data_IF_116787074399
#
_entry.id   IF_116787074399
#
_cell.length_a   1.000
_cell.length_b   1.000
_cell.length_c   1.000
_cell.angle_alpha   90.00
_cell.angle_beta   90.00
_cell.angle_gamma   90.00
#
_symmetry.space_group_name_H-M   'P 1'
#
loop_
_entity.id
_entity.type
_entity.pdbx_description
1 polymer ?
#
# COMPACT_ATOMS: atom_id res chain seq x y z
N UNK A 1 -0.25 27.12 -12.99
CA UNK A 1 -0.57 25.85 -12.41
C UNK A 1 -1.99 25.58 -11.63
N UNK A 2 -2.59 24.71 -11.71
CA UNK A 2 -3.78 25.14 -10.88
C UNK A 2 -3.28 23.88 -9.83
N UNK A 3 -3.33 24.04 -8.59
CA UNK A 3 -3.65 23.01 -7.18
C UNK A 3 -4.24 22.05 -7.86
N UNK A 4 -3.22 20.97 -7.78
CA UNK A 4 -3.77 19.60 -8.29
C UNK A 4 -4.22 19.03 -7.02
N UNK A 5 -5.72 18.98 -7.15
CA UNK A 5 -6.57 18.36 -5.47
C UNK A 5 -5.84 17.12 -4.99
N UNK A 6 -5.47 16.70 -3.84
CA UNK A 6 -4.74 15.22 -3.54
C UNK A 6 -6.14 14.40 -3.92
N UNK A 7 -5.38 12.84 -4.01
CA UNK A 7 -6.02 11.76 -4.03
C UNK A 7 -5.68 11.07 -2.68
N UNK A 8 -6.67 10.89 -2.23
CA UNK A 8 -6.53 9.40 -1.41
C UNK A 8 -7.02 8.36 -1.47
N UNK A 9 -6.58 6.92 -1.01
CA UNK A 9 -7.55 5.68 -1.21
C UNK A 9 -7.82 5.22 0.77
N UNK A 10 -8.92 4.60 0.77
CA UNK A 10 -9.47 4.01 1.90
C UNK A 10 -9.28 2.57 1.47
N UNK A 11 -8.71 1.40 2.53
CA UNK A 11 -9.04 0.23 2.14
C UNK A 11 -8.87 -0.38 3.59
N UNK A 12 -10.04 -1.30 3.54
CA UNK A 12 -10.45 -2.22 4.80
C UNK A 12 -10.48 -3.46 4.46
N UNK A 13 -10.10 -4.05 5.93
CA UNK A 13 -10.52 -5.16 5.91
C UNK A 13 -11.13 -5.43 6.76
N UNK A 14 -12.09 -6.66 7.16
CA UNK A 14 -13.16 -7.41 8.01
C UNK A 14 -11.81 -8.04 8.90
N UNK A 15 -12.41 -8.41 10.35
CA UNK A 15 -11.69 -9.31 11.26
C UNK A 15 -11.53 -11.11 10.60
N UNK A 16 -10.60 -11.79 10.59
CA UNK A 16 -10.29 -12.71 9.60
C UNK A 16 -10.54 -12.85 8.42
N UNK A 17 -10.14 -11.38 7.68
CA UNK A 17 -10.10 -11.91 6.21
C UNK A 17 -8.44 -11.56 6.51
N UNK A 18 -8.49 -12.56 5.15
CA UNK A 18 -6.63 -12.07 4.60
C UNK A 18 -6.94 -11.70 3.19
N UNK A 19 -6.13 -10.37 2.76
CA UNK A 19 -6.63 -9.59 1.70
C UNK A 19 -5.31 -8.71 1.41
N UNK A 20 -5.23 -8.54 -0.30
CA UNK A 20 -4.29 -7.63 -0.80
C UNK A 20 -4.98 -6.49 -1.76
N UNK A 21 -4.14 -5.34 -1.71
CA UNK A 21 -5.19 -4.48 -2.70
C UNK A 21 -3.75 -3.83 -3.13
N UNK A 22 -4.21 -3.15 -5.12
CA UNK A 22 -3.50 -2.90 -5.90
C UNK A 22 -3.69 -1.54 -6.45
N UNK A 23 -3.28 -0.69 -6.61
CA UNK A 23 -3.45 0.42 -7.27
C UNK A 23 -2.28 0.52 -8.46
N UNK A 24 -2.84 0.42 -9.77
CA UNK A 24 -1.86 -0.04 -10.73
C UNK A 24 -0.66 -0.82 -10.73
N UNK A 25 -0.98 -2.19 -10.27
CA UNK A 25 -0.09 -2.89 -9.56
C UNK A 25 0.94 -2.66 -8.86
N UNK A 26 0.68 -2.03 -8.47
CA UNK A 26 1.41 -1.59 -7.11
C UNK A 26 1.20 -1.99 -5.34
N UNK A 27 1.45 -2.57 -4.68
CA UNK A 27 0.70 -3.19 -3.66
C UNK A 27 0.39 -1.62 -3.00
N UNK A 28 -0.91 -1.87 -2.18
CA UNK A 28 -0.87 -0.27 -1.50
C UNK A 28 -0.67 -0.72 0.24
N UNK A 29 -0.63 -2.26 1.02
CA UNK A 29 -0.10 -2.31 2.03
C UNK A 29 1.21 -2.94 2.05
N UNK A 30 1.73 -2.62 2.90
CA UNK A 30 3.19 -2.82 3.31
C UNK A 30 3.55 -4.68 3.30
N UNK A 31 2.49 -4.93 3.85
CA UNK A 31 1.87 -6.86 4.76
C UNK A 31 0.78 -7.02 4.45
N UNK A 32 0.38 -8.48 3.86
CA UNK A 32 -0.88 -9.05 4.01
C UNK A 32 -1.58 -8.04 5.16
N UNK A 33 -2.69 -7.85 5.08
CA UNK A 33 -3.90 -7.49 5.89
C UNK A 33 -4.79 -8.62 6.67
N UNK A 34 -5.27 -8.47 7.49
CA UNK A 34 -5.69 -9.53 8.18
C UNK A 34 -6.48 -9.18 9.16
N UNK A 35 -6.88 -8.13 9.35
CA UNK A 35 -8.16 -7.51 9.78
C UNK A 35 -8.53 -7.79 11.07
N UNK A 36 -9.47 -6.88 11.69
CA UNK A 36 -10.29 -5.82 10.92
C UNK A 36 -9.12 -4.74 10.90
N UNK A 37 -8.64 -4.14 9.81
CA UNK A 37 -7.74 -3.25 9.85
C UNK A 37 -8.09 -2.11 8.72
N UNK A 38 -8.21 -1.04 8.52
CA UNK A 38 -8.00 -0.26 8.22
C UNK A 38 -7.21 0.96 7.30
N UNK A 39 -6.76 0.99 5.99
CA UNK A 39 -5.55 2.11 5.98
C UNK A 39 -5.77 3.46 5.05
N UNK A 40 -5.53 4.55 5.05
CA UNK A 40 -6.00 5.37 4.34
C UNK A 40 -4.52 6.10 4.28
N UNK A 41 -4.42 6.47 3.01
CA UNK A 41 -3.11 7.40 2.35
C UNK A 41 -3.38 8.22 1.39
N UNK A 42 -2.04 8.83 0.93
CA UNK A 42 -2.29 9.68 -0.29
C UNK A 42 -1.83 8.71 -1.68
N UNK A 43 -2.83 9.04 -2.62
CA UNK A 43 -2.64 7.81 -3.46
C UNK A 43 -1.81 8.26 -4.76
N UNK A 44 -1.30 9.67 -4.82
CA UNK A 44 -1.03 10.51 -6.42
C UNK A 44 0.40 10.09 -6.99
N UNK A 45 1.21 9.33 -5.45
CA UNK A 45 2.57 8.79 -5.83
C UNK A 45 2.32 7.92 -6.92
N UNK A 46 1.10 7.15 -6.53
CA UNK A 46 0.70 5.64 -7.21
C UNK A 46 -0.29 5.78 -8.69
N UNK A 47 -0.90 7.19 -8.98
CA UNK A 47 -1.34 7.60 -9.94
C UNK A 47 -0.74 7.40 -11.14
N UNK A 48 -1.13 7.25 -12.16
CA UNK A 48 -0.74 7.82 -13.41
C UNK A 48 -1.31 8.09 -14.44
N UNK A 49 -1.14 9.48 -15.65
CA UNK A 49 -2.04 10.09 -16.24
C UNK A 49 -2.49 9.13 -17.35
N UNK A 50 -3.84 9.73 -17.25
CA UNK A 50 -5.01 8.42 -17.70
C UNK A 50 -5.74 7.66 -16.91
N UNK A 51 -5.56 6.23 -17.53
CA UNK A 51 -5.99 5.04 -16.37
C UNK A 51 -5.55 4.78 -15.87
N UNK A 52 -5.83 4.69 -14.89
CA UNK A 52 -5.98 3.60 -13.61
C UNK A 52 -6.24 2.55 -13.55
N UNK A 53 -6.22 1.67 -12.18
CA UNK A 53 -6.50 0.34 -12.43
C UNK A 53 -6.59 0.14 -10.64
N UNK A 54 -7.52 -0.49 -10.08
CA UNK A 54 -7.66 -0.53 -8.81
C UNK A 54 -8.11 -2.35 -8.74
N UNK A 55 -7.40 -3.06 -8.00
CA UNK A 55 -7.73 -4.42 -7.95
C UNK A 55 -7.64 -5.06 -6.37
N UNK A 56 -8.58 -5.41 -5.72
CA UNK A 56 -8.72 -6.40 -4.51
C UNK A 56 -9.11 -7.60 -5.05
N UNK A 57 -7.88 -8.29 -3.53
CA UNK A 57 -8.14 -9.79 -3.83
C UNK A 57 -8.46 -10.16 -2.39
N UNK A 58 -9.10 -11.33 -2.04
CA UNK A 58 -9.86 -12.05 -0.69
C UNK A 58 -9.22 -13.13 -1.14
N UNK A 59 -8.01 -13.82 -0.26
CA UNK A 59 -7.38 -15.22 -0.03
C UNK A 59 -7.81 -16.04 1.16
N UNK A 60 -8.21 -15.37 2.55
CA UNK A 60 -9.28 -16.00 3.43
C UNK A 60 -10.77 -15.37 3.74
N UNK A 61 -11.51 -15.78 3.99
CA UNK A 61 -12.69 -15.42 4.20
C UNK A 61 -13.22 -16.09 5.68
N UNK A 62 -13.65 -15.45 6.55
CA UNK A 62 -14.21 -15.48 7.72
C UNK A 62 -15.38 -16.45 7.44
N UNK A 63 -15.74 -17.50 8.51
CA UNK A 63 -17.45 -18.36 8.57
C UNK A 63 -18.12 -16.93 8.54
N UNK A 64 -19.03 -16.51 7.71
CA UNK A 64 -20.58 -15.59 7.88
C UNK A 64 -21.60 -16.50 8.38
N UNK A 65 -22.60 -16.37 9.06
CA UNK A 65 -23.66 -16.67 9.12
C UNK A 65 -24.87 -16.21 7.64
N UNK A 66 -25.75 -16.64 7.60
CA UNK A 66 -26.86 -15.64 6.91
C UNK A 66 -27.50 -14.96 8.06
N UNK A 67 -28.11 -13.95 7.99
CA UNK A 67 -28.91 -13.46 8.99
C UNK A 67 -30.12 -14.13 9.40
N UNK A 68 -30.95 -14.23 10.36
CA UNK A 68 -31.83 -15.00 11.46
C UNK A 68 -32.84 -14.47 10.65
N UNK A 69 -33.63 -15.64 10.22
CA UNK A 69 -35.53 -14.52 8.86
C UNK A 69 -35.72 -13.85 10.02
N UNK A 70 -36.53 -12.69 8.98
CA UNK A 70 -37.46 -11.79 9.98
C UNK A 70 -38.32 -12.64 10.74
N UNK A 71 -38.34 -12.02 12.35
CA UNK A 71 -39.49 -12.54 13.19
C UNK A 71 -40.77 -11.82 12.54
N UNK A 72 -41.87 -12.41 12.23
CA UNK A 72 -42.90 -11.40 12.13
C UNK A 72 -43.70 -10.34 12.46
N UNK A 73 -43.59 -9.41 12.70
CA UNK A 73 -44.38 -8.06 13.17
C UNK A 73 -43.20 -7.13 13.92
N UNK A 74 -41.79 -7.36 13.88
CA UNK A 74 -40.59 -6.57 13.63
C UNK A 74 -40.18 -6.19 12.74
N UNK A 75 -40.14 -4.67 13.19
CA UNK A 75 -39.68 -3.42 11.66
C UNK A 75 -38.33 -4.29 11.38
N UNK A 76 -38.37 -4.17 9.71
CA UNK A 76 -36.99 -4.53 9.27
C UNK A 76 -35.73 -3.82 9.66
N UNK A 77 -35.03 -4.81 10.74
CA UNK A 77 -33.26 -4.05 11.39
C UNK A 77 -32.93 -4.09 9.80
N UNK A 78 -32.47 -2.46 10.11
CA UNK A 78 -31.81 -1.79 9.12
C UNK A 78 -30.36 -2.62 9.21
N UNK A 79 -30.09 -3.65 7.72
CA UNK A 79 -28.82 -4.47 7.52
C UNK A 79 -27.83 -3.71 6.95
N UNK A 80 -27.24 -3.54 8.18
CA UNK A 80 -25.25 -2.91 7.73
C UNK A 80 -24.61 -3.97 7.62
N UNK A 81 -24.66 -4.71 6.23
CA UNK A 81 -23.71 -5.33 5.65
C UNK A 81 -22.35 -4.67 5.51
N UNK A 82 -21.27 -4.97 6.61
CA UNK A 82 -20.29 -4.71 6.39
C UNK A 82 -19.37 -5.22 5.42
N UNK A 83 -19.29 -5.20 4.46
CA UNK A 83 -18.78 -5.94 3.47
C UNK A 83 -16.90 -6.16 3.84
N UNK A 84 -16.65 -7.47 3.68
CA UNK A 84 -15.47 -8.07 4.33
C UNK A 84 -14.25 -7.85 3.78
N UNK A 85 -14.61 -7.07 2.77
CA UNK A 85 -13.08 -5.76 2.32
C UNK A 85 -13.46 -5.06 1.17
N UNK A 86 -13.03 -3.85 1.26
CA UNK A 86 -13.44 -2.76 0.10
C UNK A 86 -12.34 -1.66 0.45
N UNK A 87 -11.98 -0.95 -0.64
CA UNK A 87 -11.47 -0.30 -1.39
C UNK A 87 -12.02 0.69 -2.52
N UNK A 88 -11.47 2.23 -2.12
CA UNK A 88 -11.84 3.39 -3.16
C UNK A 88 -10.77 4.61 -3.12
N UNK A 89 -10.80 5.05 -3.71
CA UNK A 89 -10.57 5.75 -4.10
C UNK A 89 -11.17 7.66 -4.43
N UNK A 90 -10.86 8.76 -3.75
CA UNK A 90 -11.26 9.39 -3.40
C UNK A 90 -10.50 10.81 -3.85
N UNK A 91 -11.03 12.01 -4.18
CA UNK A 91 -10.24 13.18 -4.36
C UNK A 91 -11.04 14.16 -2.98
N UNK A 92 -10.22 14.91 -2.53
CA UNK A 92 -10.45 15.94 -1.32
C UNK A 92 -10.39 17.20 -2.10
N UNK A 93 -11.14 17.87 -2.29
CA UNK A 93 -10.86 19.34 -3.21
C UNK A 93 -10.39 20.01 -1.87
N UNK A 94 -10.82 20.85 -1.04
CA UNK A 94 -10.50 21.35 -0.01
C UNK A 94 -10.39 20.44 1.39
N UNK A 95 -8.90 20.19 1.57
CA UNK A 95 -8.27 19.60 3.00
C UNK A 95 -8.68 20.58 3.89
N UNK A 96 -9.43 21.69 4.09
CA UNK A 96 -9.31 22.70 5.03
C UNK A 96 -10.86 23.07 5.40
N UNK A 97 -11.54 22.56 4.19
CA UNK A 97 -13.10 22.46 4.61
C UNK A 97 -13.72 21.61 5.45
N UNK A 98 -14.46 22.32 5.77
CA UNK A 98 -15.85 21.64 7.37
C UNK A 98 -17.29 21.91 6.40
N UNK A 99 -17.92 21.06 6.50
CA UNK A 99 -17.41 19.36 6.48
C UNK A 99 -16.33 19.23 4.77
N UNK A 100 -15.58 17.76 5.15
CA UNK A 100 -14.81 17.55 3.84
C UNK A 100 -15.45 16.91 2.59
N UNK A 101 -15.46 17.54 1.60
CA UNK A 101 -16.11 17.31 0.31
C UNK A 101 -15.38 16.10 -0.38
N UNK A 102 -15.59 15.25 -0.10
CA UNK A 102 -15.11 13.80 -0.86
C UNK A 102 -15.49 13.31 -2.51
N UNK A 103 -14.99 13.41 -3.49
CA UNK A 103 -15.74 12.87 -4.40
C UNK A 103 -15.19 11.19 -4.50
N UNK A 104 -15.74 10.49 -4.48
CA UNK A 104 -15.42 9.40 -5.01
C UNK A 104 -14.84 8.91 -6.51
N UNK A 105 -13.72 8.36 -6.85
CA UNK A 105 -13.40 8.40 -8.35
C UNK A 105 -13.89 6.94 -8.45
N UNK A 106 -13.35 5.33 -7.58
CA UNK A 106 -13.56 4.53 -7.44
C UNK A 106 -13.90 3.96 -6.50
N UNK A 107 -14.70 2.79 -6.41
CA UNK A 107 -15.10 2.24 -4.99
C UNK A 107 -15.34 0.53 -5.60
N UNK A 108 -14.47 -0.22 -5.01
CA UNK A 108 -14.84 -1.30 -4.91
C UNK A 108 -14.91 -2.26 -3.68
N UNK A 109 -16.00 -3.48 -3.41
CA UNK A 109 -16.47 -4.24 -2.40
C UNK A 109 -16.16 -5.60 -2.79
N UNK A 110 -15.51 -6.14 -1.83
CA UNK A 110 -15.42 -8.11 -2.15
C UNK A 110 -16.48 -8.48 -1.32
N UNK A 111 -17.34 -9.32 -1.40
CA UNK A 111 -18.14 -10.10 -2.52
C UNK A 111 -18.36 -9.68 -3.55
N UNK A 112 -19.61 -8.52 -2.91
CA UNK A 112 -20.37 -7.49 -3.67
C UNK A 112 -20.09 -7.31 -5.50
N UNK A 113 -18.79 -6.94 -5.47
CA UNK A 113 -18.65 -6.90 -7.24
C UNK A 113 -18.37 -7.83 -7.80
N UNK A 114 -19.00 -9.12 -7.44
CA UNK A 114 -18.71 -10.15 -8.07
C UNK A 114 -20.23 -11.25 -8.06
N UNK A 115 -21.24 -9.73 -7.49
CA UNK A 115 -23.06 -10.17 -7.47
C UNK A 115 -22.74 -11.41 -6.46
N UNK A 116 -21.62 -11.89 -5.80
CA UNK A 116 -22.07 -12.55 -4.46
C UNK A 116 -22.82 -11.76 -2.98
N UNK A 117 -23.20 -12.71 -2.49
CA UNK A 117 -23.56 -12.56 -0.84
C UNK A 117 -22.45 -12.56 0.02
N UNK A 118 -22.70 -11.92 0.82
CA UNK A 118 -21.37 -12.05 2.00
C UNK A 118 -20.92 -13.29 2.63
N UNK A 119 -22.59 -14.09 3.26
CA UNK A 119 -22.65 -15.39 3.75
C UNK A 119 -22.34 -16.65 2.72
N UNK A 120 -22.19 -16.05 1.63
CA UNK A 120 -22.22 -17.51 0.19
C UNK A 120 -20.68 -18.05 0.63
N UNK A 121 -20.56 -19.26 0.32
CA UNK A 121 -19.11 -19.63 0.30
C UNK A 121 -18.25 -19.73 -1.02
N UNK A 122 -17.89 -18.65 -1.98
CA UNK A 122 -17.25 -18.47 -3.03
C UNK A 122 -15.92 -19.74 -3.03
N UNK A 123 -15.46 -19.75 -3.99
CA UNK A 123 -14.16 -20.30 -4.66
C UNK A 123 -13.11 -19.55 -3.86
N UNK A 124 -12.09 -19.40 -2.94
CA UNK A 124 -10.83 -18.49 -3.07
C UNK A 124 -9.63 -18.63 -3.83
N UNK A 125 -9.08 -17.89 -4.53
CA UNK A 125 -9.08 -16.17 -3.63
C UNK A 125 -10.40 -15.50 -4.68
N UNK A 126 -11.34 -14.66 -3.78
CA UNK A 126 -11.90 -13.99 -4.80
C UNK A 126 -10.55 -12.66 -5.27
N UNK A 127 -11.00 -12.38 -7.08
CA UNK A 127 -10.29 -11.00 -6.81
C UNK A 127 -11.39 -10.16 -7.93
N UNK A 128 -10.95 -9.08 -7.98
CA UNK A 128 -11.90 -7.67 -8.79
C UNK A 128 -10.63 -7.28 -9.02
N UNK A 129 -10.72 -6.56 -10.51
CA UNK A 129 -10.14 -5.18 -10.96
C UNK A 129 -11.18 -4.24 -11.65
N UNK A 130 -11.17 -3.26 -11.43
CA UNK A 130 -11.57 -2.18 -12.67
C UNK A 130 -10.34 -1.06 -12.23
N UNK A 131 -10.80 -0.74 -13.89
CA UNK A 131 -10.68 0.84 -14.39
C UNK A 131 -11.28 1.70 -14.53
N UNK A 132 -10.53 2.97 -13.68
CA UNK A 132 -11.03 4.04 -14.10
C UNK A 132 -10.17 5.30 -14.13
N UNK A 133 -10.62 6.80 -14.91
CA UNK A 133 -9.91 7.59 -15.53
C UNK A 133 -10.25 9.01 -14.15
N UNK A 134 -8.85 9.56 -14.33
CA UNK A 134 -9.03 10.75 -13.24
C UNK A 134 -9.13 11.99 -13.92
N UNK A 135 -10.36 12.98 -13.33
CA UNK A 135 -10.90 14.12 -13.82
C UNK A 135 -9.99 15.41 -14.17
N UNK A 136 -8.80 15.06 -13.61
CA UNK A 136 -7.33 16.27 -13.36
C UNK A 136 -6.46 15.40 -13.98
N UNK A 137 -5.58 15.68 -14.48
CA UNK A 137 -4.51 15.12 -14.08
C UNK A 137 -3.47 15.23 -13.14
N UNK A 138 -2.71 13.80 -12.97
CA UNK A 138 -1.84 14.29 -12.18
C UNK A 138 0.01 13.95 -12.41
N UNK A 139 0.85 14.46 -11.57
CA UNK A 139 2.06 14.33 -12.04
C UNK A 139 2.81 12.97 -12.45
N UNK A 140 3.02 12.48 -13.44
CA UNK A 140 3.72 11.53 -13.86
C UNK A 140 4.81 10.86 -12.69
N UNK A 141 3.93 9.29 -12.49
CA UNK A 141 5.04 8.91 -10.88
C UNK A 141 6.46 8.63 -11.52
N UNK A 142 7.21 8.90 -10.64
CA UNK A 142 8.85 8.52 -10.78
C UNK A 142 9.16 7.14 -11.35
N UNK A 143 8.37 6.15 -11.16
CA UNK A 143 8.64 4.64 -11.29
C UNK A 143 8.17 4.79 -13.13
N UNK A 144 7.37 5.59 -13.10
CA UNK A 144 6.37 5.31 -15.10
C UNK A 144 7.63 5.79 -16.10
N UNK A 145 8.80 6.64 -15.87
CA UNK A 145 9.70 6.90 -16.63
C UNK A 145 11.17 5.96 -16.61
N UNK A 146 11.07 5.05 -15.33
CA UNK A 146 11.77 4.01 -15.98
C UNK A 146 11.36 2.90 -16.71
N UNK A 147 12.71 2.71 -17.20
CA UNK A 147 12.42 1.63 -18.38
C UNK A 147 12.33 0.21 -17.39
N UNK A 148 11.42 -0.48 -18.62
CA UNK A 148 10.85 -1.62 -17.95
C UNK A 148 12.06 -2.80 -17.98
N UNK A 149 12.40 -3.76 -16.98
CA UNK A 149 13.58 -4.69 -16.59
C UNK A 149 13.20 -6.01 -16.19
N UNK A 150 13.25 -6.93 -17.10
CA UNK A 150 13.31 -8.75 -16.89
C UNK A 150 13.97 -8.83 -15.63
N UNK A 151 13.23 -9.57 -14.72
CA UNK A 151 14.27 -10.57 -13.88
C UNK A 151 13.33 -11.35 -13.13
N UNK A 152 14.10 -12.83 -12.48
CA UNK A 152 13.48 -13.68 -12.07
C UNK A 152 13.30 -13.42 -10.69
N UNK A 153 12.29 -14.16 -9.63
CA UNK A 153 12.29 -14.15 -8.51
C UNK A 153 13.36 -14.12 -7.35
N UNK A 154 14.49 -14.74 -8.25
CA UNK A 154 15.78 -13.90 -7.30
C UNK A 154 16.43 -12.59 -7.41
N UNK A 155 15.66 -11.99 -8.34
CA UNK A 155 16.26 -10.33 -8.59
C UNK A 155 17.62 -10.53 -9.32
N UNK A 156 17.92 -9.26 -9.24
CA UNK A 156 19.22 -9.30 -9.85
C UNK A 156 20.80 -8.57 -8.87
N UNK A 157 21.85 -9.43 -8.64
CA UNK A 157 22.77 -8.62 -8.07
C UNK A 157 22.35 -7.22 -7.36
N UNK A 158 22.54 -6.34 -8.33
CA UNK A 158 21.84 -4.80 -8.12
C UNK A 158 20.53 -4.53 -6.81
N UNK A 159 19.53 -5.33 -7.62
CA UNK A 159 18.34 -5.43 -7.04
C UNK A 159 18.67 -5.83 -5.38
N UNK A 160 19.35 -7.38 -5.19
CA UNK A 160 19.98 -7.80 -4.13
C UNK A 160 20.82 -6.72 -3.11
N UNK A 161 21.77 -5.91 -4.10
CA UNK A 161 22.87 -4.91 -3.19
C UNK A 161 21.55 -3.64 -2.78
N UNK A 162 20.74 -3.54 -3.41
CA UNK A 162 20.29 -2.22 -2.72
C UNK A 162 19.01 -2.85 -1.72
N UNK A 163 18.42 -4.01 -1.42
CA UNK A 163 17.49 -4.95 -0.40
C UNK A 163 18.76 -4.63 0.66
N UNK A 164 20.18 -5.12 0.58
CA UNK A 164 20.80 -5.25 1.76
C UNK A 164 21.36 -4.00 2.62
N UNK A 165 21.66 -2.79 1.26
CA UNK A 165 21.77 -1.35 1.88
C UNK A 165 21.33 -1.13 2.65
N UNK A 166 20.09 -1.23 2.71
CA UNK A 166 18.61 -0.45 3.42
C UNK A 166 18.39 -1.36 4.60
N UNK A 167 18.63 -2.51 4.55
CA UNK A 167 18.79 -3.99 5.58
C UNK A 167 19.65 -3.41 6.58
N UNK A 168 20.76 -3.39 6.57
CA UNK A 168 22.55 -2.83 6.86
C UNK A 168 22.49 -1.24 7.41
N UNK A 169 21.89 -0.35 6.70
CA UNK A 169 21.96 0.93 7.29
C UNK A 169 20.89 0.89 8.78
N UNK A 170 19.61 -0.34 8.67
CA UNK A 170 18.86 -0.23 9.85
C UNK A 170 19.45 -1.07 10.55
N UNK A 171 20.48 -2.24 10.44
CA UNK A 171 20.94 -3.05 11.77
C UNK A 171 22.18 -2.12 12.19
N UNK A 172 22.91 -1.11 11.13
CA UNK A 172 24.36 -0.31 11.84
C UNK A 172 23.75 1.09 12.77
N UNK A 173 22.15 1.19 12.78
CA UNK A 173 21.25 2.41 13.10
C UNK A 173 21.85 3.37 12.64
N UNK A 174 22.26 3.33 11.29
CA UNK A 174 22.83 4.62 10.51
C UNK A 174 21.56 5.35 9.69
N UNK A 175 20.92 6.05 10.53
CA UNK A 175 19.34 6.90 9.99
C UNK A 175 19.95 8.01 8.91
N UNK A 176 21.67 8.63 8.73
CA UNK A 176 22.14 8.91 7.85
C UNK A 176 21.65 8.36 6.44
N UNK A 177 22.41 7.34 6.50
CA UNK A 177 22.55 6.65 5.32
C UNK A 177 20.77 5.79 4.95
N UNK A 178 20.43 5.56 5.64
CA UNK A 178 18.98 4.94 5.39
C UNK A 178 18.11 6.18 4.79
N UNK A 179 17.99 7.42 5.40
CA UNK A 179 17.55 8.63 4.59
C UNK A 179 18.12 8.79 3.27
N UNK A 180 18.90 8.75 2.88
CA UNK A 180 19.59 8.43 1.85
C UNK A 180 19.46 7.70 0.93
N UNK A 181 19.45 6.13 1.55
CA UNK A 181 18.31 4.87 0.68
C UNK A 181 16.95 5.37 -0.08
N UNK A 182 16.74 6.16 0.78
CA UNK A 182 14.69 6.42 0.75
C UNK A 182 14.68 7.61 0.22
N UNK A 183 15.56 8.29 -0.50
CA UNK A 183 15.63 9.92 -0.74
C UNK A 183 14.44 9.98 -1.81
N UNK A 184 14.73 9.39 -2.52
CA UNK A 184 14.10 9.23 -3.89
C UNK A 184 12.09 8.54 -3.50
N UNK A 185 12.06 7.54 -2.60
CA UNK A 185 10.69 7.22 -2.15
C UNK A 185 9.95 9.48 -1.59
N UNK A 186 11.00 10.01 -0.52
CA UNK A 186 10.90 10.80 -0.02
C UNK A 186 10.61 11.76 -0.99
N UNK A 187 11.19 12.09 -1.89
CA UNK A 187 11.01 13.18 -3.21
C UNK A 187 9.80 12.61 -3.98
N UNK A 188 9.93 11.45 -4.66
CA UNK A 188 8.50 11.37 -5.14
C UNK A 188 7.26 11.57 -4.51
N UNK A 189 7.19 11.26 -3.22
CA UNK A 189 5.85 11.42 -2.40
C UNK A 189 5.62 13.05 -2.20
N UNK A 190 7.12 13.86 -2.17
CA UNK A 190 6.57 15.06 -2.17
C UNK A 190 6.15 15.60 -3.54
N UNK A 191 7.37 15.45 -4.50
CA UNK A 191 6.20 15.78 -5.35
C UNK A 191 4.71 15.57 -6.13
N UNK A 192 4.35 14.27 -5.58
CA UNK A 192 3.15 13.94 -6.05
C UNK A 192 1.92 15.00 -4.52
N UNK A 193 2.03 15.70 -3.99
CA UNK A 193 1.84 16.70 -3.21
C UNK A 193 2.23 18.11 -3.29
N UNK A 194 1.91 18.45 -4.42
CA UNK A 194 2.85 19.83 -4.56
C UNK A 194 2.01 21.51 -3.67
N UNK A 195 0.92 20.91 -3.16
CA UNK A 195 0.78 22.27 -2.08
C UNK A 195 1.20 22.09 -1.19
N UNK A 196 1.82 21.14 -0.24
CA UNK A 196 2.78 20.73 1.17
C UNK A 196 4.00 19.86 0.75
N UNK A 197 4.94 20.53 0.14
CA UNK A 197 6.25 19.57 0.13
C UNK A 197 6.67 19.41 0.85
N UNK A 198 7.44 20.16 1.60
CA UNK A 198 8.08 20.57 2.91
C UNK A 198 7.83 19.73 3.95
N UNK A 199 6.53 19.91 4.50
CA UNK A 199 5.26 19.03 5.26
C UNK A 199 5.31 17.68 5.01
N UNK A 200 5.17 17.08 4.15
CA UNK A 200 5.36 16.05 3.88
C UNK A 200 6.99 15.12 4.07
N UNK A 201 7.80 15.72 3.60
CA UNK A 201 9.47 15.25 3.69
C UNK A 201 9.39 15.24 5.23
N UNK A 202 9.14 16.63 6.00
CA UNK A 202 9.45 16.32 7.44
C UNK A 202 8.69 15.54 8.15
N UNK A 203 7.45 14.99 7.95
CA UNK A 203 6.94 14.07 9.05
C UNK A 203 7.45 12.48 8.54
N UNK A 204 7.84 12.60 7.15
CA UNK A 204 8.69 11.15 6.48
C UNK A 204 9.81 10.67 7.63
N UNK A 205 10.22 12.08 7.24
CA UNK A 205 11.95 12.20 7.91
C UNK A 205 11.93 12.02 10.10
N UNK A 206 10.90 12.52 10.45
CA UNK A 206 10.26 12.77 11.29
C UNK A 206 10.05 11.33 12.07
N UNK A 207 9.32 10.68 11.44
CA UNK A 207 8.82 9.57 11.66
C UNK A 207 9.96 7.95 11.96
N UNK A 208 11.26 8.47 10.66
CA UNK A 208 12.10 8.08 10.85
C UNK A 208 13.27 8.09 12.10
N UNK A 209 13.20 9.07 12.37
CA UNK A 209 14.44 9.74 13.14
C UNK A 209 13.73 9.32 14.79
N UNK A 210 12.30 9.49 14.85
CA UNK A 210 11.62 8.52 16.23
C UNK A 210 12.15 7.27 16.08
N UNK A 211 11.81 6.42 15.20
CA UNK A 211 11.76 5.32 15.45
C UNK A 211 13.38 4.43 15.71
N UNK A 212 14.62 5.55 14.99
CA UNK A 212 15.94 5.36 15.51
C UNK A 212 16.61 5.92 16.97
N UNK A 213 15.61 6.60 17.01
CA UNK A 213 15.95 6.82 18.32
C UNK A 213 15.92 5.83 19.37
N UNK A 214 15.03 4.81 19.13
CA UNK A 214 14.14 3.94 20.01
C UNK A 214 15.62 2.72 19.86
N UNK A 215 15.45 1.94 21.01
CA UNK A 215 16.47 0.64 20.77
C UNK A 215 15.55 0.00 20.06
N UNK A 216 16.13 -0.88 19.52
CA UNK A 216 15.01 -1.79 18.64
C UNK A 216 16.63 -2.88 18.08
N UNK A 217 15.47 -4.13 17.90
CA UNK A 217 15.79 -5.55 16.98
C UNK A 217 15.73 -5.44 15.98
N UNK A 218 16.58 -5.96 14.89
CA UNK A 218 16.49 -5.95 13.53
C UNK A 218 16.49 -7.42 13.38
N UNK A 219 15.58 -7.64 12.45
CA UNK A 219 15.61 -8.77 12.57
C UNK A 219 16.64 -9.76 10.82
N UNK A 220 17.22 -11.09 11.27
CA UNK A 220 18.19 -10.73 10.07
C UNK A 220 17.70 -11.35 8.73
N UNK A 221 18.01 -10.72 7.84
CA UNK A 221 17.70 -10.85 6.70
C UNK A 221 18.49 -12.26 5.46
N UNK A 222 17.29 -12.65 5.75
CA UNK A 222 17.54 -14.49 4.50
C UNK A 222 17.43 -14.23 3.28
N UNK A 223 18.10 -13.64 2.57
CA UNK A 223 18.27 -13.55 0.80
C UNK A 223 17.36 -14.80 0.51
N UNK A 224 17.61 -16.14 0.87
CA UNK A 224 17.07 -17.31 0.19
C UNK A 224 15.45 -17.48 0.29
N UNK A 225 14.57 -16.38 1.13
CA UNK A 225 13.35 -16.12 1.91
C UNK A 225 12.76 -14.70 0.85
N UNK A 226 13.72 -14.36 0.39
CA UNK A 226 13.33 -12.73 -0.52
C UNK A 226 12.46 -12.99 -1.81
N UNK A 227 11.72 -12.44 -1.87
CA UNK A 227 11.40 -12.61 -3.70
C UNK A 227 10.92 -11.55 -3.87
N UNK A 228 11.60 -11.44 -5.25
CA UNK A 228 11.39 -9.92 -6.29
C UNK A 228 10.19 -10.22 -7.69
N UNK A 229 9.29 -9.70 -7.31
CA UNK A 229 8.59 -9.66 -8.82
C UNK A 229 8.36 -8.05 -9.38
N UNK A 230 8.17 -8.67 -10.24
CA UNK A 230 8.21 -7.45 -11.69
C UNK A 230 6.62 -7.02 -11.37
N UNK A 231 6.61 -6.02 -11.59
CA UNK A 231 5.18 -5.00 -11.45
C UNK A 231 5.62 -4.18 -12.06
N UNK A 232 4.25 -3.42 -12.71
CA UNK A 232 3.85 -2.04 -13.58
C UNK A 232 5.01 -2.48 -14.54
N UNK A 233 4.27 -3.60 -15.27
CA UNK A 233 5.39 -3.78 -16.61
C UNK A 233 6.67 -3.74 -16.72
N UNK A 234 7.17 -4.09 -15.28
CA UNK A 234 8.59 -4.56 -15.36
C UNK A 234 9.46 -2.85 -14.76
N UNK A 235 8.90 -1.88 -14.70
CA UNK A 235 9.11 -0.61 -13.83
C UNK A 235 9.53 -0.60 -12.91
N UNK A 236 8.56 -1.51 -11.73
CA UNK A 236 9.16 -1.50 -10.61
C UNK A 236 9.77 -3.58 -10.23
N UNK A 237 10.32 -3.28 -9.01
CA UNK A 237 10.58 -4.50 -8.76
C UNK A 237 9.95 -4.34 -7.06
N UNK A 238 8.59 -4.97 -6.86
CA UNK A 238 8.15 -5.49 -5.53
C UNK A 238 8.90 -6.42 -4.86
N UNK A 239 9.63 -6.04 -3.74
CA UNK A 239 10.26 -7.22 -2.97
C UNK A 239 9.27 -7.46 -1.51
N UNK A 240 9.75 -9.02 -1.24
CA UNK A 240 8.79 -9.36 -0.04
C UNK A 240 9.48 -10.43 0.36
N UNK A 241 9.15 -11.00 1.68
CA UNK A 241 9.88 -12.04 2.27
C UNK A 241 8.58 -13.51 1.54
N UNK A 242 9.40 -14.56 2.36
CA UNK A 242 8.43 -15.85 1.64
C UNK A 242 6.92 -15.39 2.56
N UNK A 243 5.97 -15.34 1.53
CA UNK A 243 4.36 -15.13 1.83
C UNK A 243 3.76 -14.18 1.75
N UNK A 244 4.96 -13.21 1.18
CA UNK A 244 4.30 -11.59 1.35
C UNK A 244 5.02 -11.68 2.88
N UNK A 245 5.91 -11.88 3.64
CA UNK A 245 6.02 -11.49 4.57
C UNK A 245 6.88 -9.76 4.45
N UNK A 246 7.32 -9.38 6.01
CA UNK A 246 7.59 -8.21 5.53
C UNK A 246 9.70 -8.55 5.09
N UNK A 247 10.17 -7.61 4.21
CA UNK A 247 11.52 -7.99 4.24
C UNK A 247 12.50 -7.28 5.02
N UNK A 248 11.63 -6.42 5.54
CA UNK A 248 12.58 -5.73 6.11
C UNK A 248 11.84 -5.41 7.66
N UNK A 249 12.09 -6.14 9.23
CA UNK A 249 11.56 -6.12 10.16
C UNK A 249 12.92 -5.47 11.30
N UNK A 250 12.02 -4.97 12.35
CA UNK A 250 12.79 -3.81 13.03
C UNK A 250 11.60 -3.95 14.71
N UNK A 251 11.89 -4.39 15.64
CA UNK A 251 10.87 -4.16 16.81
C UNK A 251 11.59 -3.26 17.95
N UNK A 252 10.88 -2.72 17.91
CA UNK A 252 11.08 -1.65 19.48
C UNK A 252 11.41 -2.52 20.74
N UNK A 253 12.59 -2.67 21.17
CA UNK A 253 12.44 -3.63 22.93
C UNK A 253 11.93 -2.72 24.11
N UNK A 254 12.08 -0.99 23.62
CA UNK A 254 11.61 -0.21 24.93
C UNK A 254 9.80 -0.35 24.99
N UNK A 255 9.21 0.09 23.94
CA UNK A 255 7.64 0.38 23.56
C UNK A 255 7.13 -1.05 22.40
N UNK A 256 6.69 -2.12 23.60
CA UNK A 256 6.02 -3.19 22.91
C UNK A 256 4.85 -2.90 22.00
N UNK A 257 4.72 -3.77 20.86
CA UNK A 257 4.12 -3.02 19.78
C UNK A 257 4.53 -2.23 18.69
N UNK A 258 5.55 -1.15 18.60
CA UNK A 258 6.41 -0.46 17.97
C UNK A 258 7.07 -1.31 17.10
N UNK A 259 6.79 -0.99 15.81
CA UNK A 259 7.83 -1.95 14.87
C UNK A 259 7.77 -1.17 13.70
N UNK A 260 8.94 -1.64 12.95
CA UNK A 260 8.91 -1.20 11.52
C UNK A 260 8.63 -2.52 10.70
N UNK A 261 8.04 -2.41 10.27
CA UNK A 261 7.81 -4.18 9.10
C UNK A 261 7.25 -3.35 7.41
N UNK A 262 8.00 -3.51 6.57
CA UNK A 262 8.26 -3.04 5.18
C UNK A 262 8.52 -4.49 4.11
N UNK A 263 7.92 -4.43 3.24
CA UNK A 263 8.26 -4.88 1.89
C UNK A 263 8.80 -3.72 1.05
N UNK A 264 9.15 -4.01 0.25
CA UNK A 264 10.08 -2.61 -0.78
C UNK A 264 9.53 -2.08 -2.11
N UNK A 265 9.11 -1.46 -2.18
CA UNK A 265 9.14 -0.85 -3.99
C UNK A 265 10.38 -0.25 -4.26
N UNK A 266 11.02 -0.89 -5.82
CA UNK A 266 12.06 -0.01 -6.20
C UNK A 266 11.73 -0.14 -7.68
N UNK A 267 12.33 1.07 -7.92
CA UNK A 267 13.00 1.52 -9.52
C UNK A 267 13.86 1.95 -9.53
N UNK A 268 14.15 2.02 -11.05
CA UNK A 268 15.55 2.31 -11.94
C UNK A 268 15.63 3.27 -12.22
N UNK A 269 16.48 4.80 -11.33
CA UNK A 269 16.67 5.49 -11.63
C UNK A 269 17.78 6.29 -11.58
N UNK A 270 18.39 6.91 -12.40
CA UNK A 270 19.83 7.00 -13.09
C UNK A 270 21.14 6.11 -13.04
N UNK A 271 19.88 4.75 -13.62
CA UNK A 271 20.37 3.65 -13.92
C UNK A 271 21.10 2.62 -12.44
N UNK A 272 20.41 3.06 -11.29
CA UNK A 272 20.29 2.26 -10.21
C UNK A 272 19.29 1.86 -9.75
N UNK A 273 18.82 0.65 -8.80
CA UNK A 273 17.80 0.35 -8.33
C UNK A 273 17.75 0.95 -6.83
N UNK A 274 16.27 2.22 -6.68
CA UNK A 274 16.22 3.09 -5.46
C UNK A 274 14.41 2.85 -5.26
N UNK A 275 14.73 2.77 -3.76
CA UNK A 275 13.65 2.64 -3.03
C UNK A 275 12.84 3.93 -3.13
N UNK A 276 11.46 3.69 -3.74
CA UNK A 276 10.33 4.78 -3.86
C UNK A 276 9.12 4.09 -3.36
N UNK A 277 9.27 3.47 -2.68
CA UNK A 277 7.51 3.19 -1.89
C UNK A 277 7.64 1.81 -0.84
#
# INVERSE_FOLDING_TARGET
>A
MGKSDPYYFNLHFREGVLGRAWLNDLPLQKVPMHGPDSMHGGANHLLVPGKNRLALEIQKLPRLSPPPPPVPGEAPRERVDIMPAGMKVYQIKDPQAEPLEAIEMVSVELPAALGLEVWERPALPLYHEVEFDLPYPVPEPVYWRSPPVHFGCGGTPELVQAVTDVHNALMQRDLRRFLELLALKHEAYAAAFPGQPSAALDRQRSASEKFFALRYLVKPLDMSKVHFEPRSGGRVAYVSGWDDQPVLEAVAEDQPGLSLRANLLLTQHDGQWRVFG
#
